data_IF_437413843355
#
_entry.id   IF_437413843355
#
_cell.length_a   1.000
_cell.length_b   1.000
_cell.length_c   1.000
_cell.angle_alpha   90.00
_cell.angle_beta   90.00
_cell.angle_gamma   90.00
#
_symmetry.space_group_name_H-M   'P 1'
#
loop_
_entity.id
_entity.type
_entity.pdbx_description
1 polymer ?
#
# COMPACT_ATOMS: atom_id res chain seq x y z
N UNK A 1 4.48 11.25 -24.83
CA UNK A 1 3.77 10.26 -24.17
C UNK A 1 2.62 9.88 -25.10
N UNK A 2 2.35 9.24 -25.92
CA UNK A 2 1.07 8.50 -26.77
C UNK A 2 0.50 8.95 -25.38
N UNK A 3 -0.96 9.68 -26.14
CA UNK A 3 -2.17 10.29 -25.30
C UNK A 3 -3.59 9.43 -25.52
N UNK A 4 -3.24 7.82 -25.91
CA UNK A 4 -4.19 7.25 -27.30
C UNK A 4 -5.02 5.95 -25.89
N UNK A 5 -4.48 5.57 -24.73
CA UNK A 5 -5.24 5.11 -24.50
C UNK A 5 -5.00 5.09 -22.44
N UNK A 6 -5.82 5.94 -21.94
CA UNK A 6 -5.60 5.74 -20.77
C UNK A 6 -7.14 5.19 -20.45
N UNK A 7 -6.59 4.01 -19.02
CA UNK A 7 -7.87 3.07 -19.04
C UNK A 7 -9.14 3.81 -18.13
N UNK A 8 -9.96 4.16 -18.67
CA UNK A 8 -11.20 5.00 -17.94
C UNK A 8 -11.73 4.20 -16.75
N UNK A 9 -11.97 4.53 -15.81
CA UNK A 9 -12.44 4.28 -14.75
C UNK A 9 -13.40 4.75 -13.95
N UNK A 10 -14.43 4.01 -13.42
CA UNK A 10 -15.32 4.08 -12.37
C UNK A 10 -14.86 3.50 -11.02
N UNK A 11 -14.78 4.34 -9.82
CA UNK A 11 -14.21 3.87 -8.81
C UNK A 11 -15.67 4.26 -7.80
N UNK A 12 -15.91 2.90 -6.99
CA UNK A 12 -16.88 2.59 -6.26
C UNK A 12 -16.63 1.94 -4.98
N UNK A 13 -17.57 3.12 -3.96
CA UNK A 13 -17.23 2.22 -2.72
C UNK A 13 -19.04 1.83 -2.14
N UNK A 14 -18.75 1.07 -1.39
CA UNK A 14 -19.89 0.30 -0.97
C UNK A 14 -20.19 -0.16 0.21
N UNK A 15 -21.10 0.12 1.19
CA UNK A 15 -20.93 -0.11 2.52
C UNK A 15 -22.58 -0.32 2.98
N UNK A 16 -22.88 -1.32 3.65
CA UNK A 16 -23.92 -1.59 4.55
C UNK A 16 -24.28 -0.10 5.65
N UNK A 17 -26.03 0.05 5.71
CA UNK A 17 -26.32 1.55 6.84
C UNK A 17 -25.60 0.95 8.26
N UNK A 18 -25.84 0.25 8.83
CA UNK A 18 -25.46 -0.38 10.31
C UNK A 18 -23.80 0.09 10.45
N UNK A 19 -22.68 -0.42 9.48
CA UNK A 19 -21.47 0.09 9.06
C UNK A 19 -21.37 1.27 9.14
N UNK A 20 -21.83 2.28 8.35
CA UNK A 20 -21.97 3.53 7.86
C UNK A 20 -22.00 4.24 9.37
N UNK A 21 -22.96 4.24 10.20
CA UNK A 21 -24.09 4.87 11.03
C UNK A 21 -22.93 4.14 12.41
N UNK A 22 -22.13 3.63 12.37
CA UNK A 22 -21.14 3.10 13.74
C UNK A 22 -20.14 3.21 13.20
N UNK A 23 -19.54 3.72 12.03
CA UNK A 23 -18.36 4.17 11.64
C UNK A 23 -18.44 5.70 10.86
N UNK A 24 -17.10 6.36 11.72
CA UNK A 24 -16.70 7.47 11.16
C UNK A 24 -16.66 7.61 9.89
N UNK A 25 -17.14 6.80 9.00
CA UNK A 25 -16.45 6.49 7.76
C UNK A 25 -16.37 7.92 6.80
N UNK A 26 -15.56 8.87 6.30
CA UNK A 26 -15.08 9.76 5.27
C UNK A 26 -15.20 8.93 3.93
N UNK A 27 -16.21 9.35 3.55
CA UNK A 27 -16.30 8.80 2.15
C UNK A 27 -15.35 9.24 1.37
N UNK A 28 -15.42 10.37 1.30
CA UNK A 28 -14.98 11.51 0.50
C UNK A 28 -13.37 11.24 0.41
N UNK A 29 -12.43 10.91 1.91
CA UNK A 29 -11.43 10.42 1.57
C UNK A 29 -11.11 9.57 0.85
N UNK A 30 -12.09 8.12 1.53
CA UNK A 30 -11.71 6.84 0.94
C UNK A 30 -11.68 6.84 -0.64
N UNK A 31 -12.98 7.70 -1.15
CA UNK A 31 -12.56 7.42 -2.85
C UNK A 31 -11.75 8.92 -3.08
N UNK A 32 -11.08 9.63 -2.41
CA UNK A 32 -9.98 10.62 -3.04
C UNK A 32 -8.61 9.77 -3.03
N UNK A 33 -8.59 8.76 -2.06
CA UNK A 33 -7.50 8.38 -1.69
C UNK A 33 -7.34 6.51 -3.24
N UNK A 34 -8.21 6.16 -3.25
CA UNK A 34 -8.71 5.39 -4.06
C UNK A 34 -8.41 5.92 -5.62
N UNK A 35 -8.71 7.11 -5.73
CA UNK A 35 -8.66 7.87 -7.30
C UNK A 35 -7.06 7.84 -7.07
N UNK A 36 -6.37 8.43 -6.50
CA UNK A 36 -4.93 8.30 -6.26
C UNK A 36 -4.25 7.35 -6.83
N UNK A 37 -4.69 6.22 -5.93
CA UNK A 37 -4.19 4.92 -6.64
C UNK A 37 -4.45 4.39 -7.59
N UNK A 38 -5.20 5.10 -8.30
CA UNK A 38 -5.92 4.53 -10.15
C UNK A 38 -4.93 5.11 -10.48
N UNK A 39 -4.84 6.45 -10.43
CA UNK A 39 -4.08 8.14 -10.87
C UNK A 39 -2.27 6.94 -11.38
N UNK A 40 -1.91 6.80 -10.04
CA UNK A 40 -0.41 6.27 -9.82
C UNK A 40 -0.23 5.06 -10.60
N UNK A 41 -1.69 4.04 -10.74
CA UNK A 41 -1.64 2.78 -11.96
C UNK A 41 -1.68 3.47 -12.93
N UNK A 42 -2.09 4.26 -13.07
CA UNK A 42 -2.30 4.64 -14.94
C UNK A 42 -3.81 4.58 -15.47
N UNK A 43 -4.88 4.83 -14.13
CA UNK A 43 -6.61 4.81 -14.54
C UNK A 43 -6.78 6.15 -14.61
N UNK A 44 -7.71 6.27 -15.75
CA UNK A 44 -8.44 8.09 -15.49
C UNK A 44 -9.51 7.85 -14.89
N UNK A 45 -9.58 8.05 -13.39
CA UNK A 45 -10.97 8.12 -12.95
C UNK A 45 -12.21 9.32 -13.66
N UNK A 46 -13.06 8.69 -14.20
CA UNK A 46 -14.10 9.38 -14.91
C UNK A 46 -15.57 9.81 -13.83
N UNK A 47 -15.49 8.93 -12.96
CA UNK A 47 -16.66 9.16 -12.21
C UNK A 47 -16.30 8.50 -10.65
N UNK A 48 -16.83 8.80 -9.19
CA UNK A 48 -17.02 7.94 -8.30
C UNK A 48 -18.34 7.92 -7.31
N UNK A 49 -18.57 6.83 -7.02
CA UNK A 49 -19.82 6.40 -7.05
C UNK A 49 -20.06 5.62 -5.32
N UNK A 50 -21.18 6.03 -4.83
CA UNK A 50 -21.02 5.16 -3.25
C UNK A 50 -22.22 4.62 -3.11
N UNK A 51 -22.30 3.79 -2.67
CA UNK A 51 -23.64 3.33 -2.07
C UNK A 51 -23.78 2.61 -1.08
N UNK A 52 -24.60 3.12 -0.31
CA UNK A 52 -24.96 2.88 1.33
C UNK A 52 -26.27 2.06 0.81
N UNK A 53 -26.55 1.03 1.36
CA UNK A 53 -27.46 -0.22 1.36
C UNK A 53 -27.28 -0.75 2.90
N UNK A 54 -28.84 -0.98 3.33
CA UNK A 54 -29.76 -1.90 4.22
C UNK A 54 -28.49 -3.01 4.42
N UNK A 55 -28.33 -4.26 3.21
CA UNK A 55 -27.83 -4.81 3.09
C UNK A 55 -26.62 -4.94 1.84
N UNK A 56 -25.30 -6.03 1.98
CA UNK A 56 -24.81 -6.24 0.81
C UNK A 56 -25.40 -7.18 -0.24
N UNK A 57 -25.49 -6.83 -1.13
CA UNK A 57 -26.33 -8.16 -1.98
C UNK A 57 -25.07 -9.47 -2.33
N UNK A 58 -25.45 -10.37 -1.68
CA UNK A 58 -24.35 -11.82 -2.14
C UNK A 58 -23.93 -11.60 -3.83
N UNK A 59 -24.57 -11.38 -4.52
CA UNK A 59 -24.32 -11.86 -6.22
C UNK A 59 -23.55 -11.16 -7.00
N UNK A 60 -23.80 -9.73 -6.81
CA UNK A 60 -23.85 -8.29 -7.09
C UNK A 60 -22.41 -7.22 -6.76
N UNK A 61 -22.46 -7.28 -5.20
CA UNK A 61 -22.83 -6.20 -4.06
C UNK A 61 -23.15 -5.41 -4.28
N UNK A 62 -23.89 -4.90 -5.23
CA UNK A 62 -24.00 -3.54 -5.22
C UNK A 62 -25.96 -3.20 -5.71
N UNK A 63 -26.41 -4.59 -6.14
CA UNK A 63 -27.71 -4.89 -6.32
C UNK A 63 -28.09 -5.00 -7.95
N UNK A 64 -28.39 -6.24 -8.49
CA UNK A 64 -28.62 -6.06 -9.88
C UNK A 64 -29.03 -4.41 -10.95
N UNK A 65 -30.21 -4.06 -10.55
CA UNK A 65 -30.34 -2.57 -11.13
C UNK A 65 -29.44 -1.12 -11.14
N UNK A 66 -28.73 -1.31 -9.73
CA UNK A 66 -27.64 -0.14 -10.29
C UNK A 66 -26.34 -0.82 -11.14
N UNK A 67 -26.62 -1.79 -10.73
CA UNK A 67 -24.88 -2.90 -11.46
C UNK A 67 -25.80 -2.30 -13.18
N UNK A 68 -27.11 -2.33 -13.69
CA UNK A 68 -27.11 -2.10 -15.02
C UNK A 68 -27.26 -0.57 -15.80
N UNK A 69 -27.47 0.16 -14.13
CA UNK A 69 -27.59 1.54 -14.60
C UNK A 69 -26.26 2.13 -14.59
N UNK A 70 -24.91 1.56 -14.07
CA UNK A 70 -23.61 1.84 -14.19
C UNK A 70 -23.26 1.31 -15.19
N UNK A 71 -23.36 0.12 -15.89
CA UNK A 71 -23.16 -0.42 -17.25
C UNK A 71 -23.41 0.38 -18.10
N UNK A 72 -24.74 0.87 -18.14
CA UNK A 72 -25.90 2.48 -19.35
C UNK A 72 -24.69 3.71 -19.24
N UNK A 73 -24.53 3.75 -18.05
CA UNK A 73 -23.37 5.01 -17.90
C UNK A 73 -22.02 4.85 -18.28
N UNK A 74 -21.26 3.84 -18.16
CA UNK A 74 -20.24 3.29 -18.81
C UNK A 74 -19.83 2.97 -20.09
N UNK A 75 -21.25 2.62 -20.77
CA UNK A 75 -21.09 2.31 -22.23
C UNK A 75 -21.30 3.93 -22.88
N UNK A 76 -21.83 4.99 -22.67
CA UNK A 76 -21.79 6.44 -22.60
C UNK A 76 -20.55 6.78 -22.25
N UNK A 77 -20.19 6.84 -21.02
CA UNK A 77 -18.61 7.54 -20.90
C UNK A 77 -17.75 6.34 -21.64
N UNK A 78 -17.88 5.83 -22.46
CA UNK A 78 -16.62 4.73 -22.82
C UNK A 78 -15.54 3.95 -21.21
N UNK A 79 -15.99 3.52 -20.42
CA UNK A 79 -15.64 3.20 -19.37
C UNK A 79 -15.32 1.77 -19.58
N UNK A 80 -14.33 1.03 -19.18
CA UNK A 80 -13.87 -0.03 -19.20
C UNK A 80 -13.58 -0.96 -17.78
N UNK A 81 -13.18 -0.29 -16.75
CA UNK A 81 -12.81 -0.58 -15.78
C UNK A 81 -13.77 0.14 -14.64
N UNK A 82 -14.59 -0.92 -13.61
CA UNK A 82 -15.03 -1.05 -12.44
C UNK A 82 -14.24 -1.50 -11.25
N UNK A 83 -13.43 -0.26 -10.49
CA UNK A 83 -12.47 -0.17 -9.47
C UNK A 83 -13.03 -0.48 -8.10
N UNK A 84 -13.38 -1.28 -7.27
CA UNK A 84 -14.32 -1.48 -5.82
C UNK A 84 -12.99 -1.03 -4.89
N UNK A 85 -13.49 0.03 -4.19
CA UNK A 85 -12.98 -0.17 -2.45
C UNK A 85 -12.46 -0.81 -2.06
N UNK A 86 -13.96 -1.76 -1.80
CA UNK A 86 -14.13 -3.36 -1.10
C UNK A 86 -13.62 -4.23 -1.95
N UNK A 87 -13.26 -5.32 -1.05
CA UNK A 87 -12.63 -6.60 -1.53
C UNK A 87 -14.08 -7.08 -2.63
N UNK A 88 -13.55 -7.79 -3.26
CA UNK A 88 -14.93 -8.92 -4.26
C UNK A 88 -14.94 -9.80 -4.28
N UNK A 89 -15.79 -11.32 -4.16
CA UNK A 89 -15.31 -12.54 -3.96
C UNK A 89 -15.37 -13.23 -6.31
N UNK A 90 -14.29 -13.98 -6.46
CA UNK A 90 -14.94 -14.57 -7.69
C UNK A 90 -16.18 -14.23 -8.51
N UNK A 91 -17.26 -15.06 -7.43
CA UNK A 91 -18.62 -14.97 -7.89
C UNK A 91 -19.23 -13.24 -8.53
N UNK A 92 -18.75 -12.70 -7.37
CA UNK A 92 -18.77 -11.22 -7.45
C UNK A 92 -18.61 -11.03 -8.69
N UNK A 93 -17.11 -10.72 -8.83
CA UNK A 93 -16.50 -10.04 -10.29
C UNK A 93 -17.05 -10.83 -11.56
N UNK A 94 -17.29 -12.03 -11.28
CA UNK A 94 -17.87 -12.75 -12.77
C UNK A 94 -19.58 -11.69 -12.56
N UNK A 95 -20.13 -11.93 -11.94
CA UNK A 95 -21.61 -11.29 -12.09
C UNK A 95 -21.48 -9.76 -12.44
N UNK A 96 -20.31 -9.14 -12.13
CA UNK A 96 -20.31 -7.54 -12.68
C UNK A 96 -19.72 -7.69 -14.16
N UNK A 97 -18.61 -8.00 -14.51
CA UNK A 97 -18.25 -8.56 -15.80
C UNK A 97 -19.31 -9.22 -17.17
N UNK A 98 -20.15 -10.02 -16.12
CA UNK A 98 -21.45 -10.51 -16.92
C UNK A 98 -22.13 -9.76 -18.22
N UNK A 99 -21.90 -9.99 -19.37
CA UNK A 99 -22.57 -10.02 -20.74
C UNK A 99 -22.43 -8.25 -21.10
N UNK A 100 -21.09 -7.50 -20.72
CA UNK A 100 -20.22 -5.92 -20.66
C UNK A 100 -18.80 -5.95 -20.88
N UNK A 101 -18.85 -5.14 -21.95
CA UNK A 101 -16.82 -5.25 -21.45
C UNK A 101 -15.95 -4.76 -20.60
N UNK A 102 -17.07 -4.85 -19.38
CA UNK A 102 -15.96 -4.00 -18.07
C UNK A 102 -15.39 -5.04 -17.35
N UNK A 103 -13.96 -4.98 -16.69
CA UNK A 103 -13.28 -5.48 -15.57
C UNK A 103 -13.65 -4.45 -14.58
N UNK A 104 -13.59 -6.04 -13.92
CA UNK A 104 -13.96 -5.48 -12.52
C UNK A 104 -12.77 -6.06 -11.52
N UNK A 105 -11.86 -4.10 -11.15
CA UNK A 105 -11.02 -4.88 -10.56
C UNK A 105 -11.29 -4.59 -8.79
N UNK A 106 -10.29 -4.44 -7.57
CA UNK A 106 -10.41 -4.05 -6.50
C UNK A 106 -9.42 -3.47 -5.86
N UNK A 107 -9.74 -2.65 -4.80
CA UNK A 107 -8.33 -1.69 -4.31
C UNK A 107 -7.46 -2.89 -4.28
N UNK A 108 -6.81 -4.05 -3.71
CA UNK A 108 -6.01 -4.73 -3.28
C UNK A 108 -5.54 -4.99 -5.32
N UNK A 109 -5.88 -5.17 -5.59
CA UNK A 109 -6.09 -5.46 -7.19
C UNK A 109 -4.38 -4.12 -8.02
N UNK A 110 -5.60 -2.92 -7.58
CA UNK A 110 -4.57 -1.63 -7.82
C UNK A 110 -3.15 -1.56 -7.28
N UNK A 111 -3.04 -1.92 -5.79
CA UNK A 111 -2.03 -1.56 -5.55
C UNK A 111 -0.68 -2.58 -5.71
N UNK A 112 -1.52 -4.06 -6.18
CA UNK A 112 -0.74 -4.63 -6.95
C UNK A 112 0.10 -4.53 -8.29
N UNK A 113 -0.97 -3.82 -8.65
CA UNK A 113 -0.60 -3.18 -10.22
C UNK A 113 0.33 -2.35 -9.94
N UNK A 114 0.05 -1.26 -8.90
CA UNK A 114 1.60 -0.13 -8.60
C UNK A 114 2.53 -0.86 -8.22
N UNK A 115 2.54 -1.76 -7.37
CA UNK A 115 4.23 -2.37 -6.77
C UNK A 115 4.22 -3.24 -7.96
N UNK A 116 3.81 -3.62 -8.75
CA UNK A 116 4.11 -4.19 -10.37
C UNK A 116 4.89 -3.07 -10.84
N UNK A 117 4.92 -1.98 -11.44
CA UNK A 117 4.93 -1.06 -12.18
C UNK A 117 6.07 -0.38 -11.57
N UNK A 118 6.43 -0.25 -9.88
CA UNK A 118 7.25 0.24 -9.45
C UNK A 118 8.62 -0.95 -9.06
N UNK A 119 8.28 -2.29 -9.19
CA UNK A 119 9.50 -2.87 -8.83
C UNK A 119 10.63 -3.30 -9.96
N UNK A 120 11.39 -2.92 -8.99
CA UNK A 120 13.09 -2.59 -10.85
C UNK A 120 13.68 -3.93 -10.35
N UNK A 121 14.06 -4.19 -9.01
CA UNK A 121 15.19 -5.10 -8.69
C UNK A 121 13.66 -6.72 -9.19
N UNK A 122 15.21 -7.72 -9.45
CA UNK A 122 14.27 -9.15 -9.52
C UNK A 122 13.61 -9.53 -7.88
N UNK A 123 14.22 -9.09 -6.76
CA UNK A 123 13.51 -9.48 -5.55
C UNK A 123 12.35 -8.87 -5.40
N UNK A 124 12.29 -7.25 -5.71
CA UNK A 124 10.60 -6.86 -5.29
C UNK A 124 10.11 -7.15 -6.87
N UNK A 125 10.11 -7.80 -7.59
CA UNK A 125 9.52 -8.41 -9.07
C UNK A 125 8.74 -9.65 -8.31
N UNK A 126 9.89 -10.55 -7.47
CA UNK A 126 9.34 -11.69 -7.10
C UNK A 126 8.66 -11.84 -6.32
N UNK A 127 8.68 -10.43 -5.02
CA UNK A 127 7.52 -10.53 -4.07
C UNK A 127 6.54 -9.90 -4.49
N UNK A 128 6.26 -9.24 -5.46
CA UNK A 128 5.20 -8.67 -5.75
C UNK A 128 4.37 -9.64 -6.59
N UNK A 129 4.84 -10.99 -7.42
CA UNK A 129 4.45 -11.86 -8.29
C UNK A 129 4.11 -12.74 -7.18
N UNK A 130 4.51 -13.15 -5.60
CA UNK A 130 4.41 -13.59 -4.63
C UNK A 130 2.63 -12.96 -4.31
N UNK A 131 2.78 -12.10 -3.94
CA UNK A 131 1.59 -11.47 -3.48
C UNK A 131 0.31 -11.19 -4.31
N UNK A 132 0.78 -11.40 -5.66
CA UNK A 132 -0.43 -11.70 -6.58
C UNK A 132 -0.50 -13.00 -6.96
N UNK A 133 0.13 -13.84 -6.88
CA UNK A 133 -0.60 -15.49 -6.59
C UNK A 133 -0.92 -15.72 -5.37
N UNK A 134 -1.00 -15.61 -4.21
CA UNK A 134 -1.42 -15.58 -2.80
C UNK A 134 -2.52 -15.30 -2.82
N UNK A 135 -2.79 -13.86 -3.26
CA UNK A 135 -4.09 -13.15 -3.91
C UNK A 135 -5.58 -13.93 -4.30
N UNK A 136 -4.81 -14.16 -5.81
CA UNK A 136 -5.33 -14.90 -6.84
C UNK A 136 -5.91 -16.41 -6.45
N UNK A 137 -4.63 -16.74 -5.54
CA UNK A 137 -5.04 -18.66 -5.23
C UNK A 137 -6.07 -18.86 -5.00
N UNK A 138 -6.75 -18.23 -3.56
CA UNK A 138 -8.25 -18.49 -3.15
C UNK A 138 -9.32 -18.19 -4.35
N UNK A 139 -9.21 -17.16 -4.84
CA UNK A 139 -10.02 -16.79 -6.08
C UNK A 139 -10.07 -17.67 -7.13
N UNK A 140 -9.06 -18.18 -7.91
CA UNK A 140 -8.57 -19.06 -9.07
C UNK A 140 -10.59 -20.13 -9.13
N UNK A 141 -11.07 -20.39 -7.42
CA UNK A 141 -12.14 -21.55 -7.56
C UNK A 141 -13.25 -20.86 -8.02
N UNK A 142 -13.80 -19.71 -8.17
CA UNK A 142 -14.73 -18.53 -8.63
C UNK A 142 -14.75 -18.48 -10.15
N UNK A 143 -13.14 -18.41 -10.53
CA UNK A 143 -13.43 -17.65 -11.87
C UNK A 143 -14.13 -19.15 -13.24
N UNK A 144 -15.71 -19.18 -12.89
CA UNK A 144 -15.88 -19.45 -14.39
C UNK A 144 -15.55 -19.45 -15.35
N UNK A 145 -14.51 -20.29 -16.18
CA UNK A 145 -14.07 -19.57 -17.70
C UNK A 145 -15.46 -19.85 -18.51
N UNK A 146 -15.92 -19.31 -19.58
CA UNK A 146 -16.62 -19.48 -20.58
C UNK A 146 -16.53 -20.92 -21.67
N UNK A 147 -15.42 -21.58 -20.93
CA UNK A 147 -15.45 -23.03 -21.36
C UNK A 147 -16.05 -23.90 -21.15
N UNK A 148 -16.73 -23.76 -19.89
CA UNK A 148 -18.24 -24.67 -19.43
C UNK A 148 -19.54 -24.18 -20.01
N UNK A 149 -19.56 -23.55 -20.93
CA UNK A 149 -21.19 -22.92 -21.72
C UNK A 149 -20.64 -23.62 -23.34
N UNK A 150 -19.41 -23.92 -23.82
CA UNK A 150 -19.13 -23.97 -25.33
C UNK A 150 -19.34 -25.88 -25.30
N UNK A 151 -19.22 -26.28 -24.12
CA UNK A 151 -19.20 -27.95 -24.79
C UNK A 151 -20.76 -28.04 -23.58
N UNK A 152 -21.69 -28.26 -23.94
CA UNK A 152 -23.38 -28.32 -23.53
C UNK A 152 -23.39 -29.85 -23.20
N UNK A 153 -24.12 -30.49 -22.69
CA UNK A 153 -25.00 -32.00 -22.16
C UNK A 153 -23.51 -32.81 -22.49
N UNK A 154 -23.33 -33.50 -21.22
CA UNK A 154 -23.67 -34.94 -20.77
C UNK A 154 -22.99 -35.05 -19.12
N UNK A 155 -23.59 -35.35 -18.21
CA UNK A 155 -23.64 -35.22 -16.98
C UNK A 155 -23.06 -36.19 -16.33
N UNK A 156 -21.23 -36.15 -16.54
CA UNK A 156 -20.39 -36.61 -15.80
C UNK A 156 -19.47 -35.26 -14.94
N UNK A 157 -19.52 -35.90 -13.54
CA UNK A 157 -19.14 -34.78 -12.51
C UNK A 157 -17.58 -35.16 -13.09
N UNK A 158 -17.29 -33.85 -13.16
CA UNK A 158 -15.50 -33.71 -13.57
C UNK A 158 -15.14 -32.90 -15.24
N UNK A 159 -15.96 -32.30 -15.33
CA UNK A 159 -15.83 -31.99 -16.56
C UNK A 159 -14.34 -30.84 -17.12
N UNK A 160 -14.25 -30.81 -18.46
CA UNK A 160 -13.33 -30.37 -18.54
C UNK A 160 -12.61 -28.95 -17.87
N UNK A 161 -13.72 -28.02 -17.71
CA UNK A 161 -13.49 -26.77 -17.17
C UNK A 161 -12.72 -27.01 -15.87
N UNK A 162 -13.29 -28.12 -14.73
CA UNK A 162 -12.89 -28.77 -13.78
C UNK A 162 -11.41 -28.68 -13.39
N UNK A 163 -11.73 -29.68 -14.56
CA UNK A 163 -10.05 -30.11 -14.55
C UNK A 163 -8.81 -29.09 -14.64
N UNK A 164 -9.21 -28.35 -15.54
CA UNK A 164 -8.45 -26.68 -15.97
C UNK A 164 -8.03 -26.02 -15.23
N UNK A 165 -9.50 -26.15 -14.06
CA UNK A 165 -9.06 -25.25 -12.91
C UNK A 165 -8.37 -25.71 -11.72
N UNK A 166 -8.34 -26.88 -11.47
CA UNK A 166 -7.49 -28.16 -10.88
C UNK A 166 -6.40 -27.68 -11.19
N UNK A 167 -5.74 -27.68 -12.58
CA UNK A 167 -4.54 -27.61 -13.12
C UNK A 167 -3.70 -26.31 -12.85
N UNK A 168 -4.79 -25.62 -13.39
CA UNK A 168 -4.32 -24.18 -12.68
C UNK A 168 -3.67 -23.68 -11.31
N UNK A 169 -4.90 -24.28 -10.44
CA UNK A 169 -4.24 -23.95 -8.77
C UNK A 169 -3.25 -24.88 -8.79
N UNK A 170 -2.64 -26.37 -9.45
CA UNK A 170 -1.49 -26.88 -9.44
C UNK A 170 -0.64 -26.10 -9.34
N UNK A 171 -0.40 -25.07 -10.67
CA UNK A 171 0.46 -23.97 -11.10
C UNK A 171 0.91 -22.79 -10.31
N UNK A 172 -0.10 -22.58 -9.87
CA UNK A 172 0.02 -21.50 -8.73
C UNK A 172 0.77 -21.80 -7.41
N UNK A 173 -0.06 -22.82 -7.04
CA UNK A 173 0.43 -23.58 -6.03
C UNK A 173 2.02 -23.78 -6.00
N UNK A 174 2.42 -24.25 -7.01
CA UNK A 174 3.97 -24.68 -6.99
C UNK A 174 4.57 -23.77 -7.35
N UNK A 175 4.49 -22.65 -8.37
CA UNK A 175 4.92 -21.15 -8.30
C UNK A 175 5.15 -20.46 -7.15
N UNK A 176 4.26 -20.30 -5.64
CA UNK A 176 4.02 -19.83 -5.07
C UNK A 176 5.14 -20.70 -4.04
N UNK A 177 4.86 -22.06 -4.15
CA UNK A 177 6.28 -22.74 -3.75
C UNK A 177 7.80 -22.23 -3.79
N UNK A 178 8.38 -22.37 -4.93
CA UNK A 178 9.10 -21.96 -5.70
C UNK A 178 9.46 -20.55 -5.31
N UNK A 179 8.68 -19.49 -5.43
CA UNK A 179 9.04 -18.20 -5.03
C UNK A 179 9.31 -17.77 -3.64
N UNK A 180 8.73 -18.20 -2.97
CA UNK A 180 9.12 -18.33 -1.32
C UNK A 180 10.22 -18.94 -1.48
N UNK A 181 10.52 -20.02 -1.62
CA UNK A 181 12.30 -20.75 -1.51
C UNK A 181 13.26 -20.02 -2.41
N UNK A 182 12.92 -19.41 -3.20
CA UNK A 182 14.11 -18.47 -3.79
C UNK A 182 14.20 -17.09 -2.98
N UNK A 183 13.11 -16.44 -2.45
CA UNK A 183 13.06 -15.25 -1.71
C UNK A 183 13.84 -15.54 -0.19
N UNK A 184 13.10 -16.90 0.37
CA UNK A 184 14.32 -17.04 1.96
C UNK A 184 15.54 -17.23 1.29
N UNK A 185 15.91 -17.65 0.13
CA UNK A 185 17.57 -18.02 0.11
C UNK A 185 18.56 -16.46 -0.40
N UNK A 186 17.49 -15.44 -0.62
CA UNK A 186 18.13 -13.95 -0.71
C UNK A 186 18.45 -13.47 0.43
N UNK A 187 17.09 -13.76 1.38
CA UNK A 187 17.09 -13.58 2.62
C UNK A 187 18.51 -13.71 3.61
N UNK A 188 18.63 -14.91 3.13
CA UNK A 188 19.91 -15.49 3.86
C UNK A 188 21.24 -15.16 3.26
N UNK A 189 21.35 -14.91 2.26
CA UNK A 189 22.71 -14.46 1.49
C UNK A 189 22.53 -12.89 2.07
N UNK A 190 21.35 -11.96 2.23
CA UNK A 190 21.08 -10.32 2.40
C UNK A 190 21.90 -10.41 4.09
N UNK A 191 21.60 -11.85 4.83
CA UNK A 191 21.72 -11.71 6.34
C UNK A 191 23.14 -11.88 6.76
N UNK A 192 23.85 -12.89 5.55
CA UNK A 192 24.82 -12.82 5.94
C UNK A 192 26.40 -11.98 5.64
N UNK A 193 25.85 -10.89 4.27
CA UNK A 193 26.78 -9.80 4.59
C UNK A 193 26.23 -8.82 5.50
N UNK A 194 25.11 -8.62 6.11
CA UNK A 194 24.52 -7.77 7.27
C UNK A 194 25.83 -8.65 8.59
N UNK A 195 25.93 -9.84 8.60
CA UNK A 195 26.99 -9.83 9.98
C UNK A 195 28.28 -9.26 9.73
N UNK A 196 28.59 -8.51 9.00
CA UNK A 196 29.84 -7.23 8.81
C UNK A 196 29.73 -6.10 9.74
N UNK A 197 27.93 -5.92 9.86
CA UNK A 197 27.39 -4.67 10.61
C UNK A 197 26.69 -4.25 11.68
N UNK A 198 27.47 -5.54 12.80
CA UNK A 198 26.30 -5.89 13.51
C UNK A 198 26.61 -4.41 14.87
N UNK A 199 27.51 -3.63 14.03
CA UNK A 199 27.34 -2.68 15.74
C UNK A 199 27.03 -1.10 14.90
N UNK A 200 26.32 -1.16 13.74
CA UNK A 200 25.95 0.06 13.51
C UNK A 200 24.49 0.73 13.62
N UNK A 201 24.40 1.20 14.40
CA UNK A 201 22.61 1.82 14.25
C UNK A 201 21.94 2.34 13.52
N UNK A 202 20.73 1.72 13.42
CA UNK A 202 19.58 1.63 12.29
C UNK A 202 18.68 2.38 12.41
N UNK A 203 18.27 3.22 11.42
CA UNK A 203 17.15 4.44 11.50
C UNK A 203 16.42 3.47 10.12
N UNK A 204 15.10 3.22 10.74
CA UNK A 204 13.94 3.20 9.92
C UNK A 204 13.10 4.52 9.85
N UNK A 205 12.78 4.66 8.26
CA UNK A 205 11.75 5.79 8.41
C UNK A 205 10.59 5.37 7.65
N UNK A 206 9.15 5.33 8.38
CA UNK A 206 7.92 4.81 8.38
C UNK A 206 7.10 6.15 8.42
N UNK A 207 5.47 5.38 8.05
CA UNK A 207 4.72 6.21 7.77
C UNK A 207 4.05 6.63 6.52
N UNK A 208 3.12 7.22 6.51
CA UNK A 208 1.80 7.16 5.21
C UNK A 208 2.50 7.30 4.26
N UNK A 209 2.04 6.91 2.79
CA UNK A 209 2.14 7.03 1.82
C UNK A 209 2.19 8.64 1.39
N UNK A 210 3.11 9.63 0.52
CA UNK A 210 2.74 10.71 0.15
C UNK A 210 2.95 11.85 1.45
N UNK A 211 4.03 11.35 2.75
CA UNK A 211 4.03 11.58 4.11
C UNK A 211 5.49 12.54 3.61
N UNK A 212 6.33 12.62 2.16
CA UNK A 212 7.33 12.96 2.07
C UNK A 212 8.47 11.72 2.54
N UNK A 213 8.45 10.67 3.15
CA UNK A 213 9.83 9.86 3.76
C UNK A 213 10.81 10.06 2.33
N UNK A 214 10.76 9.77 1.15
CA UNK A 214 11.95 9.88 0.21
C UNK A 214 12.50 11.39 -0.08
N UNK A 215 11.50 12.10 0.29
CA UNK A 215 12.12 13.58 0.28
C UNK A 215 13.02 14.09 1.28
N UNK A 216 12.60 13.46 2.59
CA UNK A 216 13.66 13.69 4.22
C UNK A 216 14.69 12.50 3.65
N UNK A 217 14.65 11.24 3.56
CA UNK A 217 15.86 10.80 3.17
C UNK A 217 16.84 10.77 2.36
N UNK A 218 16.33 11.49 1.06
CA UNK A 218 17.10 12.38 0.09
C UNK A 218 17.97 13.92 0.58
N UNK A 219 16.96 14.31 1.27
CA UNK A 219 17.25 15.64 2.17
C UNK A 219 19.18 15.61 3.07
N UNK A 220 18.32 13.94 4.08
CA UNK A 220 19.55 13.92 4.96
C UNK A 220 20.70 13.24 4.59
N UNK A 221 20.50 12.13 3.46
CA UNK A 221 21.69 11.70 2.83
C UNK A 221 22.73 12.64 2.22
N UNK A 222 21.86 13.64 1.14
CA UNK A 222 22.38 14.71 0.39
C UNK A 222 22.56 14.03 -1.35
N UNK A 223 21.58 13.26 -1.41
CA UNK A 223 21.12 12.68 -2.74
C UNK A 223 19.93 12.98 -3.32
N UNK A 224 19.86 12.58 -4.66
CA UNK A 224 18.98 12.75 -5.95
C UNK A 224 18.22 11.75 -5.77
N UNK A 225 17.38 10.62 -5.66
CA UNK A 225 16.88 9.93 -5.54
C UNK A 225 15.06 10.64 -5.78
N UNK A 226 15.17 10.36 -6.77
CA UNK A 226 13.66 10.58 -7.74
C UNK A 226 12.59 10.79 -7.09
N UNK A 227 11.91 11.78 -6.51
CA UNK A 227 11.40 11.58 -5.73
C UNK A 227 9.38 12.06 -6.73
N UNK A 228 8.30 11.71 -6.71
CA UNK A 228 7.23 12.32 -7.37
C UNK A 228 6.18 12.29 -6.54
N UNK A 229 5.09 12.95 -6.68
CA UNK A 229 3.87 13.14 -6.01
C UNK A 229 2.62 11.54 -6.42
N UNK A 230 3.40 11.04 -6.00
CA UNK A 230 2.21 9.36 -5.93
C UNK A 230 2.59 8.65 -5.05
N UNK A 231 1.07 8.10 -5.30
CA UNK A 231 1.53 6.64 -4.01
C UNK A 231 2.50 5.26 -4.34
N UNK A 232 3.03 5.12 -2.95
CA UNK A 232 4.43 3.88 -3.30
C UNK A 232 5.24 4.35 -4.03
N UNK A 233 5.88 5.59 -4.33
CA UNK A 233 7.08 5.83 -5.08
C UNK A 233 8.09 5.34 -5.12
N UNK A 234 8.26 4.67 -3.68
CA UNK A 234 9.15 3.77 -3.02
C UNK A 234 8.63 2.24 -2.99
N UNK A 235 9.46 1.48 -3.57
CA UNK A 235 9.05 0.11 -3.18
C UNK A 235 10.44 -0.63 -2.76
N UNK A 236 11.40 -0.43 -3.41
CA UNK A 236 12.49 -0.71 -2.64
C UNK A 236 12.94 -0.18 -1.48
N UNK A 237 13.38 -0.83 -0.83
CA UNK A 237 14.11 0.16 0.59
C UNK A 237 15.51 0.34 0.17
N UNK A 238 16.25 1.30 0.29
CA UNK A 238 16.98 2.30 0.11
C UNK A 238 17.40 2.69 1.10
N UNK A 239 18.85 1.75 1.60
CA UNK A 239 19.74 2.06 3.01
C UNK A 239 20.86 2.89 2.69
N UNK A 240 21.40 3.48 3.14
CA UNK A 240 22.78 4.76 3.51
C UNK A 240 23.37 4.71 4.33
N UNK A 241 24.46 4.89 4.67
CA UNK A 241 25.01 5.48 5.86
C UNK A 241 24.95 7.24 6.16
N UNK A 242 24.44 7.96 7.05
CA UNK A 242 23.98 8.73 7.50
C UNK A 242 25.15 9.39 8.59
N UNK A 243 25.72 10.53 8.43
CA UNK A 243 26.13 11.01 9.74
C UNK A 243 25.74 11.97 10.50
N UNK A 244 25.52 11.96 11.09
CA UNK A 244 24.85 12.74 12.33
C UNK A 244 24.83 14.68 12.43
N UNK A 245 26.27 14.53 12.87
CA UNK A 245 27.28 15.48 12.65
C UNK A 245 28.54 15.93 12.20
N UNK A 246 28.49 16.91 11.97
CA UNK A 246 30.37 17.02 11.40
C UNK A 246 31.35 16.78 12.26
N UNK A 247 31.17 17.41 13.20
CA UNK A 247 32.18 17.21 14.29
C UNK A 247 32.77 16.35 15.46
N UNK A 248 31.54 14.95 15.13
CA UNK A 248 31.79 13.35 15.90
C UNK A 248 30.83 13.03 14.85
N UNK A 249 31.34 12.05 13.82
CA UNK A 249 30.76 11.32 12.73
C UNK A 249 30.24 9.80 14.22
N UNK A 250 28.75 10.25 14.36
CA UNK A 250 28.15 8.81 14.68
C UNK A 250 27.16 8.89 13.69
N UNK A 251 28.00 7.32 13.24
CA UNK A 251 27.69 6.58 11.59
C UNK A 251 26.20 5.70 12.41
N UNK A 252 25.38 6.09 11.28
CA UNK A 252 23.75 5.66 11.43
C UNK A 252 23.44 5.16 10.39
N UNK A 253 22.82 3.67 10.02
CA UNK A 253 22.63 3.33 9.08
C UNK A 253 20.91 3.56 8.72
N UNK A 254 20.47 4.84 7.60
CA UNK A 254 19.26 5.26 7.24
C UNK A 254 18.44 4.00 6.22
N UNK A 255 17.68 3.63 6.80
CA UNK A 255 16.72 3.31 5.19
C UNK A 255 14.76 3.82 5.26
N UNK A 256 14.89 4.58 3.48
CA UNK A 256 13.68 4.65 3.11
C UNK A 256 12.67 3.55 2.73
N UNK A 257 11.78 3.34 3.62
CA UNK A 257 10.75 2.14 3.49
C UNK A 257 9.49 2.40 2.68
N UNK A 258 8.56 1.35 2.26
CA UNK A 258 7.63 1.22 1.54
C UNK A 258 6.56 2.23 2.56
N UNK A 259 5.58 3.27 1.58
CA UNK A 259 5.06 4.20 2.78
C UNK A 259 3.62 3.23 2.91
N UNK A 260 2.85 3.22 4.07
CA UNK A 260 1.66 2.77 4.26
C UNK A 260 0.82 3.58 3.81
N UNK A 261 -0.93 2.60 3.64
CA UNK A 261 -1.79 3.30 3.23
C UNK A 261 -3.06 2.62 4.01
N UNK A 262 -4.12 3.53 3.94
CA UNK A 262 -5.18 2.56 3.90
C UNK A 262 -5.67 1.40 4.20
N UNK A 263 -6.20 0.66 4.90
CA UNK A 263 -6.61 -0.71 5.03
C UNK A 263 -5.80 -1.65 3.80
N UNK A 264 -4.34 -1.39 4.35
CA UNK A 264 -3.51 -2.46 3.54
C UNK A 264 -4.13 -4.15 3.88
N UNK A 265 -4.30 -4.83 2.68
CA UNK A 265 -4.62 -6.08 2.73
C UNK A 265 -3.59 -7.28 3.65
N UNK A 266 -3.95 -7.69 4.73
CA UNK A 266 -3.52 -8.35 5.41
C UNK A 266 -2.21 -9.45 4.54
N UNK A 267 -2.68 -10.13 3.33
CA UNK A 267 -2.01 -10.84 2.68
C UNK A 267 -0.81 -10.30 1.98
N UNK A 268 -1.07 -8.85 1.34
CA UNK A 268 -0.23 -7.92 0.99
C UNK A 268 0.71 -7.84 2.34
N UNK A 269 0.63 -7.35 3.08
CA UNK A 269 0.95 -7.59 5.07
C UNK A 269 2.43 -8.46 5.13
N UNK A 270 1.77 -10.18 5.12
CA UNK A 270 2.58 -10.98 5.36
C UNK A 270 3.60 -11.22 3.83
N UNK A 271 3.43 -10.96 2.37
CA UNK A 271 3.97 -11.19 1.46
C UNK A 271 5.47 -9.73 1.57
N UNK A 272 5.34 -8.81 2.24
CA UNK A 272 5.63 -7.47 2.45
C UNK A 272 6.66 -7.44 3.70
N UNK A 273 6.20 -8.57 4.27
CA UNK A 273 7.39 -9.10 5.58
C UNK A 273 8.65 -8.73 5.79
N UNK A 274 8.87 -9.25 4.58
CA UNK A 274 10.47 -9.45 3.85
C UNK A 274 11.40 -7.85 3.49
N UNK A 275 10.57 -7.11 3.27
CA UNK A 275 10.72 -5.75 2.60
C UNK A 275 10.52 -4.97 3.45
N UNK A 276 9.89 -5.23 4.65
CA UNK A 276 9.91 -4.78 6.00
C UNK A 276 10.76 -4.91 7.01
N UNK A 277 11.45 -5.71 6.84
CA UNK A 277 12.22 -6.35 7.61
C UNK A 277 13.63 -5.13 8.36
N UNK A 278 13.51 -3.69 7.12
CA UNK A 278 14.54 -3.05 7.72
C UNK A 278 13.51 -2.12 9.11
N UNK A 279 12.31 -2.33 8.90
CA UNK A 279 11.49 -1.83 10.00
C UNK A 279 11.74 -2.59 11.52
N UNK A 280 11.26 -3.55 11.69
CA UNK A 280 11.73 -4.83 12.52
C UNK A 280 12.79 -4.74 12.62
N UNK A 281 14.14 -4.53 12.14
CA UNK A 281 15.77 -4.90 12.80
C UNK A 281 16.09 -3.61 12.73
N UNK A 282 15.40 -2.41 12.90
CA UNK A 282 15.69 -0.96 13.32
C UNK A 282 16.04 -0.41 14.64
N UNK A 283 16.74 -0.02 15.18
CA UNK A 283 16.63 0.69 16.64
C UNK A 283 15.93 1.93 16.86
N UNK A 284 15.48 2.55 15.73
CA UNK A 284 15.01 3.56 16.16
C UNK A 284 13.83 3.70 14.57
N UNK A 285 12.63 4.06 14.90
CA UNK A 285 11.69 4.66 13.98
C UNK A 285 11.33 6.01 13.71
N UNK A 286 11.95 6.84 12.60
CA UNK A 286 11.48 8.14 12.44
C UNK A 286 10.08 7.92 11.55
N UNK A 287 8.77 8.32 12.74
CA UNK A 287 7.12 8.20 12.18
C UNK A 287 6.89 9.48 11.47
N UNK A 288 7.01 9.88 10.09
CA UNK A 288 7.01 10.57 9.47
C UNK A 288 5.53 10.92 9.03
N UNK A 289 4.58 11.90 9.21
CA UNK A 289 3.56 12.20 8.92
C UNK A 289 3.09 13.80 8.31
N UNK A 290 2.40 13.79 7.34
CA UNK A 290 2.04 15.05 6.90
C UNK A 290 1.12 15.48 7.31
N UNK A 291 1.88 16.82 8.27
CA UNK A 291 1.09 18.10 9.21
C UNK A 291 -0.03 18.60 8.35
N UNK A 292 -0.02 19.12 7.04
CA UNK A 292 -1.60 19.22 6.46
C UNK A 292 -2.50 18.71 6.06
N UNK A 293 -2.37 17.29 6.60
CA UNK A 293 -3.79 16.10 6.45
C UNK A 293 -4.50 16.46 7.37
N UNK A 294 -6.01 17.01 7.34
CA UNK A 294 -6.77 16.79 8.72
C UNK A 294 -7.27 15.67 9.16
N UNK A 295 -6.91 14.25 8.73
CA UNK A 295 -7.37 13.25 9.26
C UNK A 295 -5.82 12.66 9.31
N UNK A 296 -5.23 13.01 10.36
CA UNK A 296 -3.60 12.65 10.60
C UNK A 296 -3.71 11.70 11.43
N UNK A 297 -4.36 12.33 12.91
CA UNK A 297 -4.76 10.86 13.46
C UNK A 297 -5.21 9.90 13.40
N UNK A 298 -5.97 9.24 12.64
CA UNK A 298 -6.72 8.36 11.81
C UNK A 298 -5.03 7.60 11.07
N UNK A 299 -4.29 8.66 10.62
CA UNK A 299 -3.60 8.10 9.41
C UNK A 299 -2.67 7.39 10.75
N UNK A 300 -2.01 8.09 11.59
CA UNK A 300 -0.62 8.10 12.51
C UNK A 300 -1.17 6.79 13.42
N UNK A 301 -2.48 6.30 13.74
CA UNK A 301 -3.39 5.34 14.47
C UNK A 301 -3.14 3.99 13.50
N UNK A 302 -3.01 4.11 11.93
CA UNK A 302 -2.96 3.11 11.05
C UNK A 302 -1.48 2.70 10.98
N UNK A 303 -1.09 3.75 11.03
CA UNK A 303 0.69 3.63 10.56
C UNK A 303 1.04 2.71 12.18
N UNK A 304 0.40 2.64 13.22
CA UNK A 304 1.17 1.76 14.83
C UNK A 304 0.41 0.90 14.61
N UNK A 305 -1.25 0.65 14.20
CA UNK A 305 -1.53 -0.92 13.86
C UNK A 305 -0.66 -1.70 13.01
N UNK A 306 0.08 -1.60 11.68
CA UNK A 306 0.85 -1.98 11.07
C UNK A 306 1.83 -2.31 11.64
N UNK A 307 2.63 -1.16 12.33
CA UNK A 307 3.72 -1.51 13.05
C UNK A 307 3.84 -2.40 13.85
N UNK A 308 2.41 -2.44 15.10
CA UNK A 308 2.19 -3.74 15.82
C UNK A 308 1.72 -4.92 15.04
N UNK A 309 1.47 -5.13 13.75
CA UNK A 309 1.08 -6.29 12.96
C UNK A 309 2.65 -7.01 12.36
N UNK A 310 3.66 -6.42 12.30
CA UNK A 310 5.16 -6.63 11.94
C UNK A 310 6.03 -7.06 13.15
N UNK A 311 5.10 -6.61 14.33
CA UNK A 311 6.26 -6.81 15.94
C UNK A 311 6.99 -5.68 15.87
N UNK A 312 6.95 -4.55 15.14
CA UNK A 312 7.97 -3.87 15.40
C UNK A 312 7.49 -3.10 17.02
N UNK A 313 6.68 -2.90 17.65
CA UNK A 313 5.98 -2.26 18.34
C UNK A 313 6.99 -1.55 19.76
N UNK A 314 7.87 -2.42 19.63
CA UNK A 314 8.82 -2.63 20.82
C UNK A 314 10.02 -1.37 20.34
N UNK A 315 9.82 -0.96 19.50
CA UNK A 315 10.89 -0.64 18.92
C UNK A 315 10.70 1.17 19.73
N UNK A 316 12.09 2.63 20.03
CA UNK A 316 11.67 3.43 20.41
C UNK A 316 11.01 4.73 18.55
N UNK A 317 10.42 5.60 18.87
CA UNK A 317 9.96 6.34 17.73
C UNK A 317 10.32 7.82 17.84
N UNK A 318 10.70 8.26 16.74
CA UNK A 318 10.36 9.75 16.78
C UNK A 318 9.22 10.01 15.97
N UNK A 319 8.16 11.09 16.11
CA UNK A 319 6.94 11.50 15.58
C UNK A 319 7.57 12.70 14.98
N UNK A 320 6.79 12.83 13.75
CA UNK A 320 7.77 13.78 12.67
C UNK A 320 6.63 14.71 11.55
N UNK A 321 6.22 15.84 12.28
CA UNK A 321 4.91 16.27 11.59
C UNK A 321 6.00 16.92 10.03
N UNK A 322 5.63 16.50 9.00
CA UNK A 322 6.46 17.25 7.95
C UNK A 322 5.55 18.18 6.95
N UNK A 323 5.42 18.78 6.30
CA UNK A 323 5.01 19.73 5.46
C UNK A 323 4.27 21.02 6.17
N UNK A 324 5.30 21.50 7.19
CA UNK A 324 5.01 22.28 7.78
C UNK A 324 4.70 23.53 7.41
N UNK A 325 5.27 23.63 6.25
CA UNK A 325 5.60 24.64 5.23
C UNK A 325 3.88 25.07 4.57
N UNK A 326 2.82 23.75 4.44
CA UNK A 326 1.71 23.95 4.29
C UNK A 326 0.16 24.32 5.22
N UNK A 327 0.80 24.53 6.72
CA UNK A 327 -0.06 24.77 7.99
C UNK A 327 0.18 25.88 8.40
N UNK A 328 -0.97 26.29 9.19
CA UNK A 328 -1.22 27.65 9.63
C UNK A 328 -0.92 27.25 11.32
N UNK A 329 -1.09 28.28 11.94
CA UNK A 329 -0.84 28.03 13.66
C UNK A 329 -2.00 27.67 14.31
N UNK A 330 -3.05 27.83 13.71
CA UNK A 330 -4.19 27.21 14.34
C UNK A 330 -4.32 25.52 14.36
N UNK A 331 -3.83 24.78 13.05
CA UNK A 331 -3.43 23.67 12.96
C UNK A 331 -2.10 22.95 13.59
N UNK A 332 -1.37 23.44 13.61
CA UNK A 332 0.11 23.35 14.27
C UNK A 332 0.06 23.36 15.81
N UNK A 333 -1.25 24.28 16.46
CA UNK A 333 -1.53 24.68 18.00
C UNK A 333 -2.06 23.46 18.20
N UNK A 334 -3.05 22.78 17.38
CA UNK A 334 -4.07 21.73 17.59
C UNK A 334 -3.26 20.06 17.35
N UNK A 335 -1.93 19.58 16.36
CA UNK A 335 -0.95 18.89 16.99
C UNK A 335 -0.53 19.30 17.68
N UNK A 336 0.20 20.12 18.68
CA UNK A 336 0.88 20.49 19.81
C UNK A 336 0.12 20.04 21.20
N UNK A 337 -1.10 19.82 21.07
CA UNK A 337 -2.39 19.82 22.05
C UNK A 337 -2.04 18.41 22.07
N UNK A 338 -2.19 17.74 20.98
CA UNK A 338 -2.56 15.78 20.92
C UNK A 338 -0.77 15.58 21.32
N UNK A 339 -0.06 15.87 20.96
CA UNK A 339 1.17 15.51 20.97
C UNK A 339 2.58 16.67 21.09
N UNK A 340 2.46 16.58 22.65
CA UNK A 340 3.89 17.98 23.38
C UNK A 340 5.02 17.66 22.53
N UNK A 341 5.36 16.46 22.16
CA UNK A 341 7.24 16.13 21.47
C UNK A 341 7.24 16.28 20.26
N UNK A 342 6.14 16.77 19.45
CA UNK A 342 5.85 17.03 18.45
C UNK A 342 7.05 17.81 17.00
N UNK A 343 7.97 17.14 16.43
CA UNK A 343 8.37 17.74 15.45
C UNK A 343 8.05 18.55 14.07
N UNK A 344 8.05 19.65 13.92
CA UNK A 344 7.61 20.18 12.49
C UNK A 344 8.70 19.79 11.87
N UNK A 345 9.11 19.47 11.12
CA UNK A 345 9.79 19.79 9.51
C UNK A 345 9.27 20.36 8.08
N UNK A 346 9.74 20.97 7.38
CA UNK A 346 9.73 21.16 5.97
C UNK A 346 10.78 19.95 5.04
N UNK A 347 10.44 19.28 4.54
CA UNK A 347 11.80 18.45 3.93
C UNK A 347 12.00 18.76 2.83
N UNK A 348 10.97 19.59 1.88
CA UNK A 348 11.43 20.65 0.75
C UNK A 348 11.80 21.66 0.75
N UNK A 349 11.38 22.48 2.01
CA UNK A 349 11.84 24.07 1.92
C UNK A 349 13.26 23.74 2.86
N UNK A 350 13.69 22.29 3.40
CA UNK A 350 14.81 22.47 4.60
C UNK A 350 14.45 22.67 6.17
N UNK A 351 13.38 23.14 6.13
CA UNK A 351 13.20 23.49 7.69
C UNK A 351 13.11 22.77 8.87
N UNK A 352 13.84 23.30 9.83
CA UNK A 352 13.88 22.32 11.15
C UNK A 352 14.71 21.03 10.97
N UNK A 353 15.15 21.35 9.99
CA UNK A 353 16.54 19.78 9.74
C UNK A 353 17.25 19.61 10.92
N UNK A 354 18.07 20.47 11.09
CA UNK A 354 19.45 20.42 11.90
C UNK A 354 18.87 19.92 13.50
N UNK A 355 17.31 20.59 13.84
CA UNK A 355 16.75 20.30 15.32
C UNK A 355 16.54 18.91 15.47
N UNK A 356 15.81 18.32 13.91
CA UNK A 356 15.67 16.81 13.85
C UNK A 356 17.42 16.03 13.87
N UNK A 357 17.80 16.63 12.96
CA UNK A 357 19.27 15.79 13.39
C UNK A 357 20.20 15.60 14.80
N UNK A 358 19.45 17.05 15.62
CA UNK A 358 20.20 16.68 17.22
C UNK A 358 19.25 15.86 17.70
N UNK A 359 17.49 16.16 17.78
CA UNK A 359 17.14 15.04 18.71
C UNK A 359 17.21 13.89 18.13
N UNK A 360 17.71 13.17 17.13
CA UNK A 360 17.82 11.92 16.57
C UNK A 360 19.10 11.81 17.72
N UNK A 361 20.11 12.05 17.41
CA UNK A 361 21.66 12.50 18.25
C UNK A 361 21.51 12.00 19.61
N UNK A 362 20.31 12.96 20.47
CA UNK A 362 20.27 12.47 21.52
C UNK A 362 19.37 11.51 21.53
N UNK A 363 18.51 10.98 21.32
CA UNK A 363 18.01 9.57 21.52
C UNK A 363 18.57 8.29 21.22
N UNK A 364 19.60 8.32 20.22
CA UNK A 364 20.85 7.49 19.91
C UNK A 364 21.50 7.33 21.46
N UNK A 365 22.37 8.45 21.66
CA UNK A 365 22.59 8.62 23.08
C UNK A 365 21.74 7.85 23.92
N UNK A 366 20.46 8.49 24.39
CA UNK A 366 19.57 7.66 25.27
C UNK A 366 19.68 6.01 25.27
N UNK A 367 19.40 6.19 24.06
CA UNK A 367 19.60 4.03 24.25
C UNK A 367 20.82 3.34 24.23
N UNK A 368 21.55 4.48 23.61
CA UNK A 368 23.26 3.41 24.17
C UNK A 368 23.24 3.11 25.67
N UNK A 369 23.03 4.30 26.67
CA UNK A 369 23.37 4.18 27.76
C UNK A 369 22.52 3.32 28.82
N UNK A 370 20.98 3.00 28.42
CA UNK A 370 19.98 1.89 28.59
C UNK A 370 20.52 0.35 28.27
#
# INVERSE_FOLDING_TARGET
>A
MNNDNLKKAYIIFVTDSRQYRNSKINIDNILNELAMLCDTAGYEVVNKYSFIQPKITAGTYIGTGKLESLKESATIDNVEYFIFDNELSGSQVNAIEEGSNITALTRTEIILEIFALRAKTMTAKMQVELAFLEFEYPRLKGKRTNLSQIKGGIGLRGGAGEKQLEYDRRRARERIHKLKSQLSKVEKSASTGRKGRENTFRIAIVGYTNAGKSTLFNLLCKESVYVEDKLFATLDTHTRKLYLTDDTPVEVIISDTVGFIDRLPHTLVASFKSTLSEVVEADLLLHLSDASDENIEEKLLHVESIIKEIDASHIKRIVIFNKSDSIDEVQKNKILTSYDDAIFISAKNNTNIELLRKKILDTILELNNN
#
